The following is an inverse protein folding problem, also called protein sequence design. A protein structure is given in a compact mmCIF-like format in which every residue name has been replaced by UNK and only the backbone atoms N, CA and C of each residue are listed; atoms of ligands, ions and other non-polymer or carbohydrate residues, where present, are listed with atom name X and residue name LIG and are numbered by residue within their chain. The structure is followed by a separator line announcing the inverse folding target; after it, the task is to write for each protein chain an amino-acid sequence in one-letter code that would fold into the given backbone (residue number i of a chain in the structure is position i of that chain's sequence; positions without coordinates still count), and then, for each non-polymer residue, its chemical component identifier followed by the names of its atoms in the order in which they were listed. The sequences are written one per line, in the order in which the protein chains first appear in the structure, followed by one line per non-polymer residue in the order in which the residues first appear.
data_IF_109297769838
#
_entry.id   IF_109297769838
#
_cell.length_a   1.000
_cell.length_b   1.000
_cell.length_c   1.000
_cell.angle_alpha   90.00
_cell.angle_beta   90.00
_cell.angle_gamma   90.00
#
_symmetry.space_group_name_H-M   'P 1'
#
loop_
_entity.id
_entity.type
_entity.pdbx_description
1 polymer ?
#
# COMPACT_ATOMS: atom_id res chain seq x y z
N UNK A 1 -29.47 -22.56 6.63
CA UNK A 1 -28.31 -23.07 6.06
C UNK A 1 -28.17 -22.66 4.62
N UNK A 2 -27.45 -22.11 3.58
CA UNK A 2 -27.90 -21.25 2.91
C UNK A 2 -26.61 -22.42 1.53
N UNK A 3 -27.68 -22.29 0.50
CA UNK A 3 -26.66 -23.02 -0.84
C UNK A 3 -25.64 -22.21 -1.21
N UNK A 4 -25.05 -22.75 -1.52
CA UNK A 4 -23.72 -22.19 -2.87
C UNK A 4 -24.03 -21.25 -3.51
N UNK A 5 -24.91 -21.50 -4.41
CA UNK A 5 -25.56 -20.80 -5.69
C UNK A 5 -26.19 -19.50 -4.88
N UNK A 6 -26.73 -19.57 -3.35
CA UNK A 6 -27.07 -18.22 -2.62
C UNK A 6 -26.00 -17.29 -2.27
N UNK A 7 -25.18 -17.66 -2.34
CA UNK A 7 -24.03 -17.23 -1.41
C UNK A 7 -22.60 -17.07 -2.13
N UNK A 8 -22.25 -15.54 -2.74
CA UNK A 8 -20.96 -14.72 -2.76
C UNK A 8 -19.71 -14.84 -1.41
N UNK A 9 -18.57 -16.04 -2.09
CA UNK A 9 -17.85 -16.21 -1.03
C UNK A 9 -16.62 -16.00 -1.14
N UNK A 10 -16.12 -15.01 -1.12
CA UNK A 10 -14.67 -13.91 -1.85
C UNK A 10 -13.80 -14.06 -0.03
N UNK A 11 -12.52 -15.21 -0.92
CA UNK A 11 -11.59 -15.59 -0.01
C UNK A 11 -10.05 -15.51 -0.68
N UNK A 12 -9.49 -15.25 0.05
CA UNK A 12 -7.91 -15.24 -0.77
C UNK A 12 -7.27 -16.49 -0.51
N UNK A 13 -6.32 -16.48 -1.49
CA UNK A 13 -5.73 -17.66 -2.14
C UNK A 13 -5.23 -18.75 -0.88
N UNK A 14 -4.64 -18.29 0.11
CA UNK A 14 -4.12 -18.18 1.69
C UNK A 14 -5.50 -18.99 2.63
N UNK A 15 -5.52 -20.59 2.26
CA UNK A 15 -6.42 -21.15 3.68
C UNK A 15 -6.26 -22.26 3.78
N UNK A 16 -6.28 -22.98 5.66
CA UNK A 16 -6.00 -24.14 5.93
C UNK A 16 -6.21 -25.05 5.80
N UNK A 17 -8.19 -25.11 5.38
CA UNK A 17 -8.99 -25.58 5.05
C UNK A 17 -10.10 -25.97 3.64
N UNK A 18 -9.39 -25.07 3.05
CA UNK A 18 -9.96 -24.93 1.32
C UNK A 18 -11.14 -23.83 1.74
N UNK A 19 -11.74 -23.67 2.91
CA UNK A 19 -13.08 -23.07 2.71
C UNK A 19 -13.03 -21.62 3.12
N UNK A 20 -12.37 -21.77 3.85
CA UNK A 20 -12.20 -19.88 4.96
C UNK A 20 -10.68 -19.65 4.15
N UNK A 21 -10.40 -18.40 4.39
CA UNK A 21 -9.59 -17.43 4.09
C UNK A 21 -8.54 -17.07 5.69
N UNK A 22 -7.45 -16.94 5.52
CA UNK A 22 -6.88 -16.57 7.05
C UNK A 22 -6.80 -14.81 6.45
N UNK A 23 -6.60 -14.45 7.74
CA UNK A 23 -6.71 -13.03 7.36
C UNK A 23 -5.11 -12.37 7.71
N UNK A 24 -4.91 -11.52 6.74
CA UNK A 24 -3.67 -10.61 6.80
C UNK A 24 -3.47 -10.54 7.84
N UNK A 25 -4.53 -9.85 8.74
CA UNK A 25 -4.02 -9.70 11.04
C UNK A 25 -3.51 -10.89 11.21
N UNK A 26 -4.28 -12.36 10.86
CA UNK A 26 -3.55 -13.15 10.98
C UNK A 26 -1.96 -13.94 10.97
N UNK A 27 -2.23 -13.77 10.05
CA UNK A 27 -0.50 -13.87 9.32
C UNK A 27 0.54 -12.76 9.92
N UNK A 28 0.19 -11.66 10.56
CA UNK A 28 1.34 -10.57 10.97
C UNK A 28 0.90 -10.30 12.03
N UNK A 29 0.20 -11.22 12.75
CA UNK A 29 0.00 -11.14 14.02
C UNK A 29 1.40 -10.71 14.79
N UNK A 30 2.60 -11.57 15.11
CA UNK A 30 3.66 -11.00 16.02
C UNK A 30 4.51 -9.94 15.32
N UNK A 31 4.56 -9.50 13.98
CA UNK A 31 5.07 -8.29 13.51
C UNK A 31 4.54 -7.04 13.79
N UNK A 32 3.17 -7.15 14.17
CA UNK A 32 2.34 -6.15 14.46
C UNK A 32 2.49 -5.86 15.91
N UNK A 33 2.57 -7.16 16.90
CA UNK A 33 2.77 -7.39 18.11
C UNK A 33 4.27 -6.55 18.14
N UNK A 34 5.16 -6.90 18.08
CA UNK A 34 6.22 -6.29 17.65
C UNK A 34 6.66 -4.91 17.28
N UNK A 35 5.89 -4.39 16.44
CA UNK A 35 5.81 -3.08 16.43
C UNK A 35 5.21 -2.09 16.81
N UNK A 36 4.08 -2.72 18.08
CA UNK A 36 3.47 -1.66 18.88
C UNK A 36 4.16 -1.39 20.22
N UNK A 37 4.78 -3.31 20.75
CA UNK A 37 5.85 -2.85 21.55
C UNK A 37 6.83 -2.10 21.78
N UNK A 38 7.27 -2.12 20.30
CA UNK A 38 8.62 -0.95 19.81
C UNK A 38 7.98 0.05 20.08
N UNK A 39 6.45 0.79 19.86
CA UNK A 39 6.33 1.97 20.20
C UNK A 39 6.17 2.32 21.72
N UNK A 40 5.20 1.65 22.14
CA UNK A 40 5.00 1.21 24.13
C UNK A 40 6.75 1.79 24.55
N UNK A 41 7.41 0.85 24.10
CA UNK A 41 8.94 0.74 24.72
C UNK A 41 9.74 2.49 24.16
N UNK A 42 9.33 3.03 23.24
CA UNK A 42 9.47 4.56 22.64
C UNK A 42 9.23 5.38 23.93
N UNK A 43 7.57 5.50 23.72
CA UNK A 43 7.03 6.00 24.26
C UNK A 43 6.97 6.08 25.65
N UNK A 44 7.44 5.02 26.80
CA UNK A 44 7.84 4.98 27.32
C UNK A 44 9.13 5.57 27.90
N UNK A 45 10.17 5.58 27.05
CA UNK A 45 11.59 5.90 27.37
C UNK A 45 11.36 7.72 26.81
N UNK A 46 11.03 8.44 26.36
CA UNK A 46 10.54 9.59 25.59
C UNK A 46 9.84 10.27 27.20
N UNK A 47 9.13 9.22 27.75
CA UNK A 47 8.03 9.83 28.96
C UNK A 47 8.77 9.65 29.97
N UNK A 48 9.77 8.97 30.30
CA UNK A 48 10.57 8.68 31.50
C UNK A 48 11.98 9.86 30.90
N UNK A 49 11.76 11.16 30.27
CA UNK A 49 12.82 11.65 29.84
C UNK A 49 14.30 11.05 29.55
N UNK A 50 14.01 9.75 28.09
CA UNK A 50 15.61 9.44 27.53
C UNK A 50 16.63 9.33 29.35
N UNK A 51 15.95 9.19 30.54
CA UNK A 51 16.50 8.42 31.70
C UNK A 51 17.34 6.75 31.50
N UNK A 52 18.10 6.82 30.86
CA UNK A 52 18.88 5.40 31.31
C UNK A 52 18.36 4.71 32.26
N UNK A 53 18.04 3.47 32.52
CA UNK A 53 18.14 2.81 33.64
C UNK A 53 19.53 2.66 33.96
N UNK A 54 19.31 2.95 35.28
CA UNK A 54 20.58 3.29 36.15
C UNK A 54 20.56 2.22 37.34
N UNK A 55 21.65 1.49 37.43
CA UNK A 55 22.09 0.68 38.69
C UNK A 55 22.44 1.62 39.95
N UNK A 56 22.03 1.51 40.66
CA UNK A 56 22.41 1.89 42.13
C UNK A 56 23.01 0.89 42.88
N UNK A 57 24.31 1.63 42.86
CA UNK A 57 25.17 0.41 43.63
C UNK A 57 25.73 1.13 45.12
N UNK A 58 25.72 0.43 46.53
CA UNK A 58 25.74 0.77 47.64
C UNK A 58 26.67 -0.70 48.24
N UNK A 59 27.26 -0.20 49.36
CA UNK A 59 28.58 -0.57 50.30
C UNK A 59 27.77 -1.01 51.48
N UNK A 60 27.30 -2.22 51.56
CA UNK A 60 27.25 -3.28 52.49
C UNK A 60 25.29 -3.68 52.39
N UNK A 61 24.86 -3.78 53.66
CA UNK A 61 23.55 -4.66 53.84
C UNK A 61 22.48 -3.86 53.88
N UNK A 62 21.29 -3.72 53.23
CA UNK A 62 20.53 -2.84 53.21
C UNK A 62 19.47 -3.62 53.46
N UNK A 63 18.54 -3.04 54.37
CA UNK A 63 17.07 -3.71 54.52
C UNK A 63 16.18 -3.57 53.22
N UNK A 64 15.64 -4.07 53.15
CA UNK A 64 14.57 -4.65 51.79
C UNK A 64 13.33 -3.38 51.74
N UNK A 65 13.46 -2.62 52.82
CA UNK A 65 12.55 -1.39 53.13
C UNK A 65 13.47 0.39 52.44
N UNK A 66 14.38 -0.11 52.60
CA UNK A 66 15.68 1.03 52.86
C UNK A 66 15.53 1.32 51.29
N UNK A 67 16.07 -0.14 50.50
CA UNK A 67 16.41 -0.08 49.74
C UNK A 67 15.09 0.55 48.49
N UNK A 68 13.95 0.06 48.75
CA UNK A 68 12.56 0.78 47.87
C UNK A 68 12.42 2.47 48.33
N UNK A 69 12.69 2.43 49.34
CA UNK A 69 12.92 3.98 49.53
C UNK A 69 13.84 4.45 48.93
N UNK A 70 15.17 4.30 48.80
CA UNK A 70 16.49 5.20 47.80
C UNK A 70 15.57 4.67 46.30
N UNK A 71 14.84 3.70 45.97
CA UNK A 71 14.46 3.87 44.58
C UNK A 71 13.73 4.33 44.06
N UNK A 72 12.91 4.56 45.09
CA UNK A 72 11.64 5.40 44.79
C UNK A 72 12.16 7.27 45.12
N UNK A 73 13.05 7.26 45.46
CA UNK A 73 13.39 8.73 45.88
C UNK A 73 14.58 8.97 44.37
N UNK A 74 15.11 8.34 44.45
CA UNK A 74 16.32 8.52 42.97
C UNK A 74 15.06 8.22 41.83
N UNK A 75 13.97 7.54 41.96
CA UNK A 75 12.87 7.71 40.55
C UNK A 75 12.37 9.24 40.62
N UNK A 76 11.60 9.66 41.36
CA UNK A 76 11.49 10.88 41.47
C UNK A 76 12.13 12.13 41.03
N UNK A 77 13.37 12.24 41.32
CA UNK A 77 14.33 12.76 40.44
C UNK A 77 15.15 12.47 39.37
N UNK A 78 14.81 11.67 38.79
CA UNK A 78 15.77 11.29 37.64
C UNK A 78 14.57 10.92 36.40
N UNK A 79 13.73 10.60 36.81
CA UNK A 79 12.32 9.93 35.75
C UNK A 79 11.90 11.70 35.37
N UNK A 80 11.02 11.37 34.13
CA UNK A 80 10.25 12.71 33.31
C UNK A 80 11.40 13.68 32.97
N UNK A 81 10.69 14.44 31.58
CA UNK A 81 11.18 15.76 31.28
C UNK A 81 11.55 16.59 31.81
N UNK A 82 11.51 16.77 33.04
CA UNK A 82 11.67 18.05 33.67
C UNK A 82 12.44 17.90 34.43
N UNK A 83 13.27 16.87 34.11
CA UNK A 83 14.14 15.91 35.15
C UNK A 83 15.59 15.77 34.51
N UNK A 84 15.38 15.48 32.85
CA UNK A 84 16.55 15.71 32.26
C UNK A 84 17.32 16.41 32.31
N UNK A 85 18.43 16.08 31.86
CA UNK A 85 20.19 17.04 32.74
C UNK A 85 19.64 17.56 34.19
N UNK A 86 19.68 17.08 35.18
CA UNK A 86 19.47 17.55 36.34
C UNK A 86 20.68 16.95 36.90
N UNK A 87 21.80 17.97 37.85
CA UNK A 87 22.66 16.72 38.31
C UNK A 87 22.10 16.47 39.97
N UNK A 88 22.49 15.74 39.80
CA UNK A 88 22.19 14.85 41.25
C UNK A 88 23.18 14.90 42.38
N UNK A 89 23.00 15.18 43.53
CA UNK A 89 23.81 14.92 45.01
C UNK A 89 23.90 13.11 45.16
N UNK A 90 24.54 12.49 44.80
CA UNK A 90 24.85 11.41 45.25
C UNK A 90 25.30 11.07 47.02
N UNK A 91 25.22 10.74 47.48
CA UNK A 91 25.62 10.53 48.74
C UNK A 91 26.91 9.43 49.23
N UNK A 92 28.18 10.07 49.86
CA UNK A 92 29.26 9.15 49.80
C UNK A 92 28.53 7.40 50.18
N UNK A 93 29.39 6.46 49.29
CA UNK A 93 28.76 5.09 49.37
C UNK A 93 27.75 5.17 48.35
N UNK A 94 27.19 5.65 47.62
CA UNK A 94 26.12 5.16 46.89
C UNK A 94 26.98 5.88 45.48
N UNK A 95 27.05 4.56 44.67
CA UNK A 95 27.37 5.05 43.07
C UNK A 95 26.26 4.56 41.81
N UNK A 96 25.91 5.96 40.53
CA UNK A 96 25.16 5.73 40.55
C UNK A 96 25.24 5.38 38.82
N UNK A 97 25.38 3.98 38.14
CA UNK A 97 25.96 3.86 37.22
C UNK A 97 24.67 3.47 35.86
N UNK A 98 24.96 4.73 34.81
CA UNK A 98 24.03 4.66 34.18
C UNK A 98 24.14 3.28 33.06
N UNK A 99 23.06 2.15 32.80
CA UNK A 99 23.04 0.97 31.98
C UNK A 99 23.12 1.55 30.82
N UNK A 100 23.99 1.16 30.07
CA UNK A 100 24.29 1.58 28.33
C UNK A 100 23.45 0.97 27.72
N UNK A 101 21.61 1.24 27.83
CA UNK A 101 21.09 1.05 26.65
C UNK A 101 21.18 2.14 25.05
N UNK A 102 22.42 1.49 24.30
CA UNK A 102 22.63 2.02 22.98
C UNK A 102 21.44 1.66 21.83
N UNK A 103 20.01 1.51 22.14
CA UNK A 103 19.46 1.88 20.55
C UNK A 103 19.55 3.08 20.10
N UNK A 104 20.56 3.05 19.05
CA UNK A 104 20.65 4.25 18.17
C UNK A 104 19.62 4.58 17.50
N UNK A 105 19.19 6.00 17.86
CA UNK A 105 18.07 6.35 16.97
C UNK A 105 17.83 6.51 15.57
N UNK A 106 18.61 6.23 15.30
CA UNK A 106 18.72 5.59 13.22
C UNK A 106 18.46 4.21 13.16
N UNK A 107 18.63 3.54 14.22
CA UNK A 107 18.37 2.08 14.16
C UNK A 107 17.06 1.94 14.43
N UNK A 108 16.33 2.03 15.41
CA UNK A 108 15.07 2.35 16.14
C UNK A 108 13.99 2.52 14.91
N UNK A 109 14.54 3.76 14.06
CA UNK A 109 13.72 4.51 12.49
C UNK A 109 14.04 3.37 11.45
N UNK A 110 14.76 2.57 11.19
CA UNK A 110 15.33 1.56 9.94
C UNK A 110 14.20 0.53 10.65
N UNK A 111 14.24 0.22 11.77
CA UNK A 111 13.32 -1.24 12.58
C UNK A 111 12.08 -0.67 12.22
N UNK A 112 11.56 0.57 12.34
CA UNK A 112 9.74 0.69 12.50
C UNK A 112 9.55 1.18 11.16
N UNK A 113 10.71 1.72 9.74
CA UNK A 113 10.28 1.49 8.92
C UNK A 113 10.21 0.25 7.94
N UNK A 114 10.99 -0.82 8.73
CA UNK A 114 11.11 -2.15 8.03
C UNK A 114 9.85 -2.43 8.02
N UNK A 115 9.21 -2.51 9.64
CA UNK A 115 8.19 -3.31 9.74
C UNK A 115 6.68 -2.43 9.20
N UNK A 116 6.83 -1.06 9.28
CA UNK A 116 5.67 -0.72 7.88
C UNK A 116 6.10 -0.70 6.71
N UNK A 117 6.82 -1.50 6.37
CA UNK A 117 7.07 -2.02 4.70
C UNK A 117 6.45 -3.59 4.63
N UNK A 118 7.27 -4.63 6.02
CA UNK A 118 6.31 -5.44 5.85
C UNK A 118 5.32 -5.55 5.80
N UNK A 119 4.49 -5.04 6.85
CA UNK A 119 2.94 -4.69 6.80
C UNK A 119 2.67 -4.39 5.51
N UNK A 120 2.69 -3.45 4.92
CA UNK A 120 2.42 -3.09 3.69
C UNK A 120 2.35 -3.97 2.51
N UNK A 121 3.68 -4.57 2.34
CA UNK A 121 4.03 -5.63 1.46
C UNK A 121 2.95 -6.60 1.95
N UNK A 122 2.51 -7.51 2.98
CA UNK A 122 1.40 -8.49 3.01
C UNK A 122 0.07 -7.59 2.59
N UNK A 123 -0.05 -6.79 2.50
CA UNK A 123 -1.76 -6.23 1.81
C UNK A 123 -1.72 -6.36 0.43
N UNK A 124 -0.22 -6.34 -0.31
CA UNK A 124 0.26 -5.84 -1.37
C UNK A 124 0.61 -4.25 -2.03
N UNK A 125 0.42 -3.70 -1.01
CA UNK A 125 0.43 -2.35 -0.90
C UNK A 125 2.04 -1.41 -1.28
N UNK A 126 1.80 -0.94 -2.29
CA UNK A 126 3.47 -0.35 -2.62
C UNK A 126 4.62 0.77 -2.20
N UNK A 127 5.59 0.73 -2.14
CA UNK A 127 6.22 1.96 -1.16
C UNK A 127 5.84 3.03 -1.17
N UNK A 128 5.46 3.46 -2.40
CA UNK A 128 4.80 5.27 -2.82
C UNK A 128 3.11 5.27 -2.09
N UNK A 129 2.60 3.96 -2.21
CA UNK A 129 0.89 4.27 -1.56
C UNK A 129 1.37 4.73 0.47
N UNK A 130 2.36 4.09 0.84
CA UNK A 130 2.73 4.82 1.95
C UNK A 130 3.36 5.92 2.04
N UNK A 131 3.36 6.53 1.25
CA UNK A 131 4.19 7.96 1.38
C UNK A 131 5.83 7.69 1.48
N UNK A 132 5.94 6.33 0.99
CA UNK A 132 7.79 6.32 1.21
C UNK A 132 8.38 6.26 -0.10
N UNK A 133 8.99 7.28 -0.12
CA UNK A 133 9.60 7.85 -1.50
C UNK A 133 11.14 7.92 -1.79
N UNK A 134 11.39 6.98 -0.85
CA UNK A 134 13.13 7.20 -0.56
C UNK A 134 14.25 6.74 -1.91
N UNK A 135 13.24 6.06 -2.65
CA UNK A 135 14.11 5.26 -3.38
C UNK A 135 13.27 5.63 -4.74
N UNK A 136 12.29 6.60 -5.15
CA UNK A 136 11.79 6.41 -6.17
C UNK A 136 11.41 7.71 -6.80
N UNK A 137 11.78 7.96 -8.53
CA UNK A 137 11.88 8.96 -8.83
C UNK A 137 10.12 9.21 -9.66
N UNK A 138 9.55 10.21 -10.53
CA UNK A 138 8.56 10.09 -10.89
C UNK A 138 8.64 9.54 -11.81
N UNK A 139 8.90 8.58 -12.77
CA UNK A 139 8.57 7.29 -13.50
C UNK A 139 8.63 6.54 -12.50
N UNK A 140 9.20 6.13 -11.49
CA UNK A 140 9.09 4.74 -10.69
C UNK A 140 8.00 4.89 -9.86
N UNK A 141 7.16 5.93 -9.42
CA UNK A 141 5.77 6.17 -8.96
C UNK A 141 4.45 5.26 -10.34
N UNK A 142 4.83 6.06 -11.45
CA UNK A 142 3.76 5.01 -12.89
C UNK A 142 3.89 3.67 -12.79
N UNK A 143 5.38 2.91 -12.76
CA UNK A 143 5.61 1.78 -12.74
C UNK A 143 5.22 0.91 -11.53
N UNK A 144 4.84 1.72 -10.38
CA UNK A 144 4.75 1.53 -9.00
C UNK A 144 3.14 0.95 -8.86
N UNK A 145 2.46 1.81 -9.82
CA UNK A 145 1.08 2.03 -9.66
C UNK A 145 0.55 0.93 -10.48
N UNK A 146 0.99 0.75 -11.71
CA UNK A 146 0.97 -0.24 -12.70
C UNK A 146 1.13 -1.84 -11.95
N UNK A 147 2.22 -1.86 -10.93
CA UNK A 147 2.37 -2.34 -10.44
C UNK A 147 1.55 -2.99 -9.42
N UNK A 148 1.08 -1.94 -8.62
CA UNK A 148 -0.07 -2.52 -7.82
C UNK A 148 -1.27 -2.83 -8.50
N UNK A 149 -1.49 -2.57 -9.54
CA UNK A 149 -3.05 -2.66 -10.40
C UNK A 149 -2.67 -4.30 -10.76
N UNK A 150 -1.38 -4.33 -11.00
CA UNK A 150 -1.20 -6.09 -11.85
C UNK A 150 -1.54 -7.02 -11.06
N UNK A 151 -0.75 -6.57 -9.62
CA UNK A 151 -0.20 -7.61 -8.89
C UNK A 151 -0.51 -7.79 -7.82
N UNK A 152 -2.01 -6.84 -7.23
CA UNK A 152 -2.77 -6.90 -6.24
C UNK A 152 -4.49 -6.69 -6.61
N UNK A 153 -4.46 -5.45 -7.47
CA UNK A 153 -5.81 -5.15 -7.57
C UNK A 153 -6.49 -6.40 -8.47
N UNK A 154 -6.12 -6.31 -9.44
CA UNK A 154 -6.18 -7.24 -10.77
C UNK A 154 -6.84 -8.73 -10.16
N UNK A 155 -6.06 -9.18 -9.77
CA UNK A 155 -6.05 -10.09 -8.97
C UNK A 155 -7.37 -10.78 -7.82
N UNK A 156 -7.62 -9.23 -7.38
CA UNK A 156 -8.95 -9.29 -6.25
C UNK A 156 -10.01 -8.75 -6.92
N UNK A 157 -9.96 -7.96 -8.20
CA UNK A 157 -11.22 -7.76 -8.93
C UNK A 157 -11.68 -8.51 -9.95
N UNK A 158 -10.49 -9.73 -10.30
CA UNK A 158 -10.77 -10.90 -11.04
C UNK A 158 -11.56 -11.69 -10.47
N UNK A 159 -11.78 -11.89 -9.37
CA UNK A 159 -12.39 -12.31 -8.18
C UNK A 159 -13.28 -12.48 -8.35
N UNK A 160 -13.57 -10.85 -7.56
CA UNK A 160 -14.85 -10.25 -7.63
C UNK A 160 -15.84 -10.84 -8.52
N UNK A 161 -15.46 -10.34 -10.11
CA UNK A 161 -16.20 -10.68 -11.56
C UNK A 161 -16.32 -12.05 -11.35
N UNK A 162 -15.62 -12.71 -11.44
CA UNK A 162 -15.87 -14.17 -11.83
C UNK A 162 -17.27 -14.94 -10.37
N UNK A 163 -16.74 -14.57 -9.28
CA UNK A 163 -18.30 -14.78 -8.70
C UNK A 163 -19.73 -14.38 -8.73
N UNK A 164 -19.12 -12.85 -9.37
CA UNK A 164 -20.61 -11.87 -9.44
C UNK A 164 -21.24 -12.66 -10.60
N UNK A 165 -20.11 -12.89 -11.90
CA UNK A 165 -20.88 -13.94 -13.20
C UNK A 165 -21.60 -14.80 -12.90
N UNK A 166 -21.03 -15.94 -12.50
CA UNK A 166 -21.47 -16.76 -12.07
C UNK A 166 -22.42 -17.03 -11.04
N UNK A 167 -22.74 -15.85 -10.19
CA UNK A 167 -23.90 -16.01 -9.65
C UNK A 167 -25.09 -15.21 -9.51
N UNK A 168 -24.95 -14.33 -10.14
CA UNK A 168 -25.98 -12.74 -10.63
C UNK A 168 -26.77 -13.01 -11.92
N UNK A 169 -25.60 -13.51 -12.97
CA UNK A 169 -26.11 -13.63 -14.43
C UNK A 169 -27.20 -15.14 -14.46
N UNK A 170 -27.89 -14.90 -15.01
CA UNK A 170 -28.97 -16.23 -15.62
C UNK A 170 -28.44 -16.77 -16.57
N UNK A 171 -28.42 -18.19 -17.25
CA UNK A 171 -28.00 -18.18 -17.78
C UNK A 171 -28.34 -18.05 -19.69
N UNK A 172 -29.31 -17.29 -19.88
CA UNK A 172 -29.78 -16.78 -21.34
C UNK A 172 -29.30 -15.04 -20.86
N UNK A 173 -28.41 -14.60 -20.06
CA UNK A 173 -28.16 -13.41 -19.65
C UNK A 173 -26.75 -13.49 -20.63
N UNK A 174 -25.90 -14.90 -19.64
CA UNK A 174 -24.51 -15.37 -19.95
C UNK A 174 -24.55 -15.65 -21.67
N UNK A 175 -25.87 -16.44 -22.30
CA UNK A 175 -26.09 -17.11 -23.73
C UNK A 175 -25.88 -15.54 -24.45
N UNK A 176 -26.53 -14.58 -23.83
CA UNK A 176 -26.50 -12.83 -25.17
C UNK A 176 -25.15 -12.07 -24.74
N UNK A 177 -24.58 -12.58 -23.87
CA UNK A 177 -23.20 -12.05 -23.53
C UNK A 177 -22.89 -11.13 -22.34
N UNK A 178 -24.22 -11.04 -21.70
CA UNK A 178 -23.58 -9.97 -20.97
C UNK A 178 -22.77 -10.20 -19.70
N UNK A 179 -22.12 -9.60 -19.17
CA UNK A 179 -20.88 -9.87 -18.08
C UNK A 179 -20.57 -8.26 -17.21
N UNK A 180 -20.50 -8.63 -16.19
CA UNK A 180 -19.99 -7.59 -15.27
C UNK A 180 -18.54 -7.62 -15.52
N UNK A 181 -17.68 -6.63 -15.46
CA UNK A 181 -16.61 -6.44 -15.27
C UNK A 181 -16.12 -5.23 -14.79
N UNK A 182 -15.14 -4.74 -13.91
CA UNK A 182 -14.45 -3.44 -13.44
C UNK A 182 -13.70 -2.88 -14.10
N UNK A 183 -13.68 -1.45 -14.15
CA UNK A 183 -13.19 -0.38 -15.41
C UNK A 183 -11.50 -0.51 -14.48
N UNK A 184 -10.94 -1.18 -14.89
CA UNK A 184 -9.86 -1.20 -14.62
C UNK A 184 -8.64 -0.06 -15.08
N UNK A 185 -9.32 1.03 -15.86
CA UNK A 185 -8.70 2.16 -16.73
C UNK A 185 -8.99 3.10 -15.92
N UNK A 186 -9.95 3.17 -15.01
CA UNK A 186 -10.05 3.91 -13.73
C UNK A 186 -8.70 4.48 -12.89
N UNK A 187 -8.08 3.34 -12.72
CA UNK A 187 -7.27 3.31 -11.92
C UNK A 187 -5.71 4.26 -12.48
N UNK A 188 -5.90 3.85 -13.65
CA UNK A 188 -4.68 4.13 -14.76
C UNK A 188 -4.62 5.50 -15.17
N UNK A 189 -5.22 6.34 -14.83
CA UNK A 189 -5.67 7.89 -15.01
C UNK A 189 -4.43 7.98 -15.34
N UNK A 190 -3.86 8.12 -16.04
CA UNK A 190 -2.80 8.86 -16.45
C UNK A 190 -2.30 9.94 -16.97
N UNK A 191 -1.60 10.75 -17.12
CA UNK A 191 -1.22 11.86 -17.66
C UNK A 191 -2.26 12.53 -18.69
N UNK A 192 -2.89 13.73 -18.59
CA UNK A 192 -4.15 13.76 -19.54
C UNK A 192 -3.62 13.97 -20.91
N UNK A 193 -2.14 14.14 -21.37
CA UNK A 193 -1.57 14.38 -22.33
C UNK A 193 -1.16 13.23 -22.76
N UNK A 194 -0.93 11.55 -22.42
CA UNK A 194 -0.97 10.35 -22.25
C UNK A 194 -2.03 10.02 -22.92
N UNK A 195 -3.30 10.08 -21.84
CA UNK A 195 -4.49 9.80 -22.58
C UNK A 195 -5.07 10.19 -23.57
N UNK A 196 -4.71 11.91 -24.02
CA UNK A 196 -5.32 12.14 -25.15
C UNK A 196 -4.50 12.06 -26.50
N UNK A 197 -3.01 11.48 -26.40
CA UNK A 197 -2.51 11.03 -27.54
C UNK A 197 -2.88 9.57 -27.66
N UNK A 198 -3.19 8.66 -26.82
CA UNK A 198 -3.61 7.49 -26.80
C UNK A 198 -5.40 7.25 -27.60
N UNK A 199 -6.20 8.07 -27.31
CA UNK A 199 -7.18 8.12 -27.79
C UNK A 199 -7.53 8.73 -29.25
N UNK A 200 -6.46 9.68 -29.33
CA UNK A 200 -6.50 10.14 -30.91
C UNK A 200 -5.70 9.16 -31.84
N UNK A 201 -4.63 8.51 -31.54
CA UNK A 201 -4.14 7.37 -32.14
C UNK A 201 -5.56 6.00 -31.99
N UNK A 202 -6.48 5.86 -31.01
CA UNK A 202 -7.02 4.85 -31.02
C UNK A 202 -8.49 5.21 -32.07
N UNK A 203 -8.51 6.63 -32.69
CA UNK A 203 -9.91 6.92 -33.50
C UNK A 203 -9.17 7.26 -34.54
N UNK A 204 -8.18 7.57 -35.38
CA UNK A 204 -7.04 8.11 -36.17
C UNK A 204 -7.04 6.31 -36.79
N UNK A 205 -6.76 5.60 -35.77
CA UNK A 205 -6.77 4.30 -36.48
C UNK A 205 -7.78 3.36 -36.64
N UNK A 206 -9.40 3.92 -36.71
CA UNK A 206 -10.16 3.08 -36.44
C UNK A 206 -10.89 2.19 -35.47
N UNK A 207 -10.02 2.25 -34.24
CA UNK A 207 -10.12 1.63 -33.01
C UNK A 207 -11.05 1.85 -32.66
N UNK A 208 -11.11 3.40 -32.51
CA UNK A 208 -12.79 3.99 -31.24
C UNK A 208 -13.16 5.07 -32.17
N UNK A 209 -14.52 5.18 -32.38
CA UNK A 209 -15.51 6.16 -32.57
C UNK A 209 -15.71 7.10 -31.87
N UNK A 210 -15.54 8.45 -32.65
CA UNK A 210 -15.48 9.78 -31.75
C UNK A 210 -16.15 9.72 -31.03
N UNK A 211 -17.52 9.71 -30.37
CA UNK A 211 -18.44 9.28 -29.80
C UNK A 211 -17.97 8.42 -28.28
N UNK A 212 -17.31 7.31 -28.85
CA UNK A 212 -16.92 6.12 -28.14
C UNK A 212 -15.36 6.88 -27.19
N UNK A 213 -13.97 7.99 -27.94
CA UNK A 213 -13.09 8.82 -27.29
C UNK A 213 -14.06 10.01 -26.51
N UNK A 214 -15.23 10.31 -26.70
CA UNK A 214 -15.66 11.54 -26.13
C UNK A 214 -16.50 11.29 -24.89
N UNK A 215 -17.00 10.10 -24.87
CA UNK A 215 -17.68 9.48 -23.68
C UNK A 215 -16.58 9.05 -22.94
N UNK A 216 -15.25 8.51 -22.79
CA UNK A 216 -14.00 8.39 -22.53
C UNK A 216 -13.48 9.69 -21.58
N UNK A 217 -14.41 10.74 -22.28
CA UNK A 217 -13.56 12.00 -21.33
C UNK A 217 -14.81 12.15 -20.75
N UNK A 218 -15.62 12.04 -20.29
CA UNK A 218 -17.04 12.16 -19.79
C UNK A 218 -17.87 13.82 -21.34
N UNK A 219 -17.51 13.91 -21.88
CA UNK A 219 -17.91 14.53 -22.83
C UNK A 219 -19.48 14.23 -23.64
N UNK A 220 -19.84 14.85 -24.38
CA UNK A 220 -21.97 14.71 -24.49
C UNK A 220 -21.22 14.25 -26.13
N UNK A 221 -22.25 13.02 -26.34
CA UNK A 221 -21.89 12.95 -28.11
C UNK A 221 -22.20 13.86 -28.94
N UNK A 222 -21.85 13.68 -30.32
CA UNK A 222 -21.58 14.49 -31.29
C UNK A 222 -22.38 13.51 -32.51
N UNK A 223 -23.38 14.54 -33.12
CA UNK A 223 -24.21 14.24 -34.28
C UNK A 223 -23.64 12.98 -35.45
N UNK A 224 -22.20 13.54 -35.64
CA UNK A 224 -21.57 13.15 -36.41
C UNK A 224 -20.45 11.95 -35.87
N UNK A 225 -20.41 11.36 -34.75
CA UNK A 225 -19.42 11.26 -34.15
C UNK A 225 -19.78 9.67 -33.59
N UNK A 226 -20.59 9.28 -34.74
CA UNK A 226 -20.77 7.09 -34.18
C UNK A 226 -19.89 6.87 -35.68
N UNK A 227 -19.22 7.32 -36.70
CA UNK A 227 -18.96 6.92 -37.62
C UNK A 227 -17.18 6.37 -37.75
N UNK A 228 -16.77 5.33 -37.74
CA UNK A 228 -15.68 5.10 -38.16
C UNK A 228 -14.79 5.94 -38.26
N UNK A 229 -13.44 7.08 -38.37
CA UNK A 229 -12.75 7.33 -39.18
C UNK A 229 -11.27 6.54 -39.32
N UNK A 230 -10.61 6.61 -40.13
CA UNK A 230 -9.56 6.36 -40.64
C UNK A 230 -8.70 7.39 -41.39
N UNK A 231 -7.14 7.13 -40.99
CA UNK A 231 -6.20 7.91 -41.81
C UNK A 231 -6.36 7.94 -43.36
N UNK A 232 -6.71 8.36 -44.36
CA UNK A 232 -6.70 7.83 -45.57
C UNK A 232 -5.09 7.88 -46.57
N UNK A 233 -4.07 7.84 -45.51
CA UNK A 233 -2.93 7.78 -46.12
C UNK A 233 -2.15 6.47 -45.51
N UNK A 234 -2.95 5.54 -44.93
CA UNK A 234 -2.66 4.02 -45.41
C UNK A 234 -3.31 2.65 -45.82
N UNK A 235 -2.76 2.60 -46.62
CA UNK A 235 -3.34 1.65 -48.34
C UNK A 235 -2.97 0.11 -47.57
N UNK A 236 -3.38 -0.95 -48.29
CA UNK A 236 -2.85 -2.25 -48.02
C UNK A 236 -1.82 -2.42 -48.33
N UNK A 237 -1.00 -3.20 -48.13
CA UNK A 237 0.42 -3.76 -48.82
C UNK A 237 0.16 -3.87 -50.05
N UNK A 238 -0.62 -4.56 -51.11
CA UNK A 238 -1.02 -4.74 -51.89
C UNK A 238 -1.70 -3.90 -52.93
N UNK A 239 -1.89 -2.66 -52.49
CA UNK A 239 -2.19 -1.39 -53.18
C UNK A 239 -0.52 -0.64 -53.44
N UNK A 240 0.25 -0.80 -52.58
CA UNK A 240 1.20 -0.10 -52.68
C UNK A 240 1.83 0.37 -53.90
N UNK A 241 2.28 1.71 -54.49
CA UNK A 241 2.40 1.93 -55.59
C UNK A 241 1.19 1.81 -56.88
N UNK A 242 0.24 1.26 -56.76
CA UNK A 242 -1.15 1.58 -57.49
C UNK A 242 -1.76 3.03 -57.38
N UNK A 243 -1.56 3.91 -56.73
CA UNK A 243 -1.94 5.16 -56.43
C UNK A 243 -1.13 6.12 -57.36
N UNK A 244 -0.09 5.77 -57.86
CA UNK A 244 1.12 6.59 -58.72
C UNK A 244 0.70 6.08 -60.34
N UNK A 245 -0.31 5.31 -60.36
CA UNK A 245 -0.54 4.96 -62.24
C UNK A 245 -1.91 5.37 -62.69
N UNK A 246 -2.53 6.15 -61.63
CA UNK A 246 -4.03 6.29 -62.07
C UNK A 246 -3.75 8.20 -62.40
N UNK A 247 -2.76 8.41 -62.89
CA UNK A 247 -2.74 9.92 -63.59
C UNK A 247 -2.34 9.87 -64.83
N UNK A 248 -2.41 9.38 -65.75
CA UNK A 248 -2.38 9.23 -66.94
C UNK A 248 -3.60 8.62 -67.98
N UNK A 249 -4.30 9.74 -68.01
CA UNK A 249 -5.53 10.11 -69.29
C UNK A 249 -6.42 10.85 -69.16
#
# INVERSE_FOLDING_TARGET
LFRSSEVMHFKTWYSLNGIMGKSVREILQDTVGGALESQNFMNNLYRQGLSASMALQYAGDLEESKIKALQKKFADKLSGPKNAGRVIPVPIGLQLTPLKMTLTDAQFFELKKYSALQIAGAFGIKPNQINNYEKSSYSNSETQQLAFLVDTALYRLKMYEEEINAKVLSLKEEEAGYFYKFNEKAILRTDTKTQMEMLKDAVNNGIYRPNEARRYLDMPDDPDGDKLIVNGNYIPLEKVGTQYTKGGE
#
